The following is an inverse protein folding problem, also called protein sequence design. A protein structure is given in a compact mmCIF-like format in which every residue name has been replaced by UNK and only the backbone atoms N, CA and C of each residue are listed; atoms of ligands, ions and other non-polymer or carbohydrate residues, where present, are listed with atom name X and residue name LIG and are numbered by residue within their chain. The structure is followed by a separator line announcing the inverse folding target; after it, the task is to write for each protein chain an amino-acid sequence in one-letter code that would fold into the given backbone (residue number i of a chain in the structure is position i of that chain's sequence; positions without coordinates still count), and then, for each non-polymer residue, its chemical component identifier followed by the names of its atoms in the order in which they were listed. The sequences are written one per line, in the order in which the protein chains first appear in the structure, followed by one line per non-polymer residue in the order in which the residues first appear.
data_IF_041257544484
#
_entry.id   IF_041257544484
#
_cell.length_a   1.000
_cell.length_b   1.000
_cell.length_c   1.000
_cell.angle_alpha   90.00
_cell.angle_beta   90.00
_cell.angle_gamma   90.00
#
_symmetry.space_group_name_H-M   'P 1'
#
loop_
_entity.id
_entity.type
_entity.pdbx_description
1 polymer ?
#
# COMPACT_ATOMS: atom_id res chain seq x y z
N UNK A 1 12.97 -30.48 -17.21
CA UNK A 1 12.07 -29.42 -17.68
C UNK A 1 11.93 -28.44 -16.77
N UNK A 2 12.27 -27.69 -16.94
CA UNK A 2 11.84 -26.26 -15.74
C UNK A 2 10.91 -24.98 -16.61
N UNK A 3 9.43 -24.71 -15.90
CA UNK A 3 8.79 -23.98 -16.99
C UNK A 3 9.14 -22.82 -15.42
N UNK A 4 9.58 -21.87 -16.49
CA UNK A 4 9.41 -20.41 -15.62
C UNK A 4 8.08 -19.70 -15.94
N UNK A 5 7.54 -19.68 -14.57
CA UNK A 5 6.02 -18.69 -14.44
C UNK A 5 6.47 -17.53 -14.75
N UNK A 6 6.07 -17.18 -15.97
CA UNK A 6 6.08 -15.71 -16.55
C UNK A 6 4.77 -14.88 -16.80
N UNK A 7 4.13 -14.81 -15.52
CA UNK A 7 3.17 -13.96 -15.52
C UNK A 7 3.17 -12.62 -15.70
N UNK A 8 3.72 -11.91 -16.50
CA UNK A 8 3.50 -10.76 -17.61
C UNK A 8 2.16 -10.23 -17.83
N UNK A 9 1.72 -9.81 -16.66
CA UNK A 9 0.48 -9.06 -17.14
C UNK A 9 0.28 -8.08 -17.32
N UNK A 10 0.76 -7.58 -18.81
CA UNK A 10 0.90 -6.35 -18.74
C UNK A 10 -0.62 -5.46 -18.90
N UNK A 11 -1.28 -4.76 -17.93
CA UNK A 11 -1.76 -3.61 -17.90
C UNK A 11 -1.71 -2.49 -18.82
N UNK A 12 -2.78 -2.31 -19.66
CA UNK A 12 -2.38 -1.15 -20.61
C UNK A 12 -2.54 0.46 -19.84
N UNK A 13 -1.27 1.20 -19.82
CA UNK A 13 -1.35 2.03 -19.39
C UNK A 13 -2.54 3.40 -20.25
N UNK A 14 -3.51 3.61 -19.66
CA UNK A 14 -4.25 4.95 -20.02
C UNK A 14 -4.00 6.15 -19.71
N UNK A 15 -3.05 7.08 -20.80
CA UNK A 15 -2.42 7.69 -19.84
C UNK A 15 -3.52 8.97 -20.18
N UNK A 16 -3.47 9.90 -18.77
CA UNK A 16 -4.05 11.26 -19.29
C UNK A 16 -3.08 11.66 -18.81
N UNK A 17 -2.50 13.18 -19.27
CA UNK A 17 -1.75 14.47 -18.96
C UNK A 17 -2.01 15.10 -18.00
N UNK A 18 -0.78 15.38 -17.29
CA UNK A 18 -0.39 16.54 -16.49
C UNK A 18 -0.62 16.07 -14.75
N UNK A 19 -1.04 15.00 -14.53
CA UNK A 19 -1.20 14.59 -13.36
C UNK A 19 -0.98 12.94 -13.06
N UNK A 20 0.05 12.32 -13.04
CA UNK A 20 0.61 11.00 -13.37
C UNK A 20 -0.55 10.23 -12.74
N UNK A 21 -1.53 9.03 -13.22
CA UNK A 21 -1.94 8.49 -12.23
C UNK A 21 -1.30 7.63 -11.14
N UNK A 22 -1.08 8.06 -9.96
CA UNK A 22 -0.68 7.42 -9.10
C UNK A 22 -0.74 6.41 -8.47
N UNK A 23 -2.05 5.63 -8.86
CA UNK A 23 -2.27 4.40 -9.14
C UNK A 23 -1.64 3.44 -10.26
N UNK A 24 -1.29 4.12 -11.10
CA UNK A 24 -0.35 3.25 -11.91
C UNK A 24 0.84 2.29 -11.59
N UNK A 25 1.37 2.89 -10.32
CA UNK A 25 2.59 2.20 -9.74
C UNK A 25 1.76 1.02 -8.82
N UNK A 26 0.59 1.06 -8.54
CA UNK A 26 -0.07 -0.27 -8.22
C UNK A 26 -0.11 -1.50 -8.91
N UNK A 27 0.38 -2.75 -8.22
CA UNK A 27 0.36 -3.66 -9.24
C UNK A 27 -1.31 -4.55 -8.70
N UNK A 28 -2.26 -4.39 -9.60
CA UNK A 28 -3.68 -5.29 -9.42
C UNK A 28 -3.04 -6.96 -9.79
N UNK A 29 -3.73 -7.48 -8.57
CA UNK A 29 -3.62 -9.14 -8.25
C UNK A 29 -4.80 -9.56 -8.93
N UNK A 30 -4.72 -11.04 -9.28
CA UNK A 30 -5.81 -11.64 -9.38
C UNK A 30 -6.84 -11.95 -8.25
N UNK A 31 -6.44 -12.06 -7.58
CA UNK A 31 -7.62 -12.22 -6.19
C UNK A 31 -8.04 -11.06 -5.74
N UNK A 32 -7.63 -9.43 -6.45
CA UNK A 32 -9.00 -8.36 -6.15
C UNK A 32 -8.35 -8.02 -5.40
N UNK A 33 -6.63 -7.85 -5.01
CA UNK A 33 -5.92 -7.34 -4.06
C UNK A 33 -5.20 -6.23 -4.63
N UNK A 34 -4.94 -5.10 -4.17
CA UNK A 34 -3.99 -3.94 -4.87
C UNK A 34 -2.80 -3.80 -4.23
N UNK A 35 -1.90 -4.10 -4.64
CA UNK A 35 -0.13 -4.11 -4.14
C UNK A 35 0.75 -3.22 -4.50
N UNK A 36 1.52 -2.68 -3.35
CA UNK A 36 2.46 -1.94 -4.01
C UNK A 36 3.36 -1.75 -3.52
N UNK A 37 4.84 -1.19 -4.03
CA UNK A 37 6.46 -1.97 -3.24
C UNK A 37 7.13 -0.48 -3.47
N UNK A 38 7.11 -0.14 -2.66
CA UNK A 38 8.07 1.47 -2.26
C UNK A 38 9.42 1.06 -1.42
N UNK A 39 10.75 1.51 -2.30
CA UNK A 39 11.29 1.52 -1.71
C UNK A 39 12.25 2.69 -0.68
N UNK A 40 12.73 2.32 0.11
CA UNK A 40 12.70 3.17 1.46
C UNK A 40 14.32 3.61 1.45
N UNK A 41 15.00 5.21 1.55
CA UNK A 41 16.19 5.26 2.03
C UNK A 41 16.83 4.86 3.00
N UNK A 42 15.78 4.52 4.25
CA UNK A 42 16.45 4.88 5.71
C UNK A 42 15.20 4.41 6.45
N UNK A 43 16.03 3.47 7.51
CA UNK A 43 15.11 2.80 8.65
C UNK A 43 13.64 3.89 9.09
N UNK A 44 14.49 5.33 9.64
CA UNK A 44 13.59 6.07 9.97
C UNK A 44 13.02 6.88 9.25
N UNK A 45 13.10 6.97 8.06
CA UNK A 45 11.88 7.43 6.94
C UNK A 45 10.84 6.40 7.24
N UNK A 46 11.16 4.56 6.86
CA UNK A 46 10.43 4.09 6.59
C UNK A 46 9.30 3.80 7.95
N UNK A 47 9.70 3.81 9.04
CA UNK A 47 9.02 3.95 10.54
C UNK A 47 8.17 5.48 10.38
N UNK A 48 8.55 6.70 9.52
CA UNK A 48 7.90 7.60 9.72
C UNK A 48 6.45 7.44 8.61
N UNK A 49 7.29 7.19 7.69
CA UNK A 49 6.00 6.58 6.96
C UNK A 49 4.70 5.52 7.19
N UNK A 50 5.22 4.07 7.80
CA UNK A 50 4.21 3.77 8.35
C UNK A 50 3.44 4.24 9.33
N UNK A 51 4.22 5.37 10.40
CA UNK A 51 3.59 6.11 11.46
C UNK A 51 2.50 6.84 10.89
N UNK A 52 3.01 7.65 9.70
CA UNK A 52 2.21 8.72 8.71
C UNK A 52 1.08 7.77 7.99
N UNK A 53 0.81 6.53 7.52
CA UNK A 53 0.10 5.80 7.00
C UNK A 53 -1.21 5.47 7.81
N UNK A 54 -0.35 4.85 8.89
CA UNK A 54 -1.11 4.34 10.16
C UNK A 54 -1.88 5.71 10.46
N UNK A 55 -1.52 6.97 10.40
CA UNK A 55 -2.46 8.04 10.96
C UNK A 55 -3.61 8.12 9.79
N UNK A 56 -2.94 8.40 9.13
CA UNK A 56 -4.20 8.68 7.38
C UNK A 56 -5.15 7.72 7.49
N UNK A 57 -4.76 6.32 7.91
CA UNK A 57 -5.52 5.72 8.13
C UNK A 57 -6.84 5.58 9.59
N UNK A 58 -6.31 6.19 10.30
CA UNK A 58 -7.28 6.41 11.15
C UNK A 58 -7.88 7.55 11.31
N UNK A 59 -7.34 8.61 10.27
CA UNK A 59 -8.01 10.16 10.12
C UNK A 59 -9.38 9.84 8.74
N UNK A 60 -8.89 9.13 8.11
CA UNK A 60 -9.48 9.82 6.72
C UNK A 60 -11.11 8.80 6.82
N UNK A 61 -12.28 9.00 6.71
CA UNK A 61 -13.75 8.43 6.88
C UNK A 61 -13.69 7.82 5.52
N UNK A 62 -13.52 7.81 4.65
CA UNK A 62 -12.87 6.91 3.39
C UNK A 62 -12.35 5.53 3.40
N UNK A 63 -12.01 5.17 4.97
CA UNK A 63 -11.57 3.97 5.57
C UNK A 63 -12.15 3.51 6.17
N UNK A 64 -13.58 4.04 6.78
CA UNK A 64 -14.39 3.60 7.65
C UNK A 64 -15.35 2.10 6.52
N UNK A 65 -14.73 0.52 6.90
CA UNK A 65 -15.58 -0.23 6.82
C UNK A 65 -16.57 -0.43 8.16
N UNK A 66 -17.65 -0.21 7.99
CA UNK A 66 -18.74 0.00 9.20
C UNK A 66 -18.38 -1.54 10.29
N UNK A 67 -17.05 -2.13 10.22
CA UNK A 67 -17.43 -3.88 11.16
C UNK A 67 -15.90 -3.38 11.72
N UNK A 68 -14.99 -2.87 11.70
CA UNK A 68 -13.58 -2.73 12.07
C UNK A 68 -12.72 -2.09 12.49
N UNK A 69 -13.55 -1.72 14.26
CA UNK A 69 -13.04 -0.47 15.12
C UNK A 69 -12.36 -1.19 15.95
N UNK A 70 -10.96 -2.28 15.59
CA UNK A 70 -9.86 -2.05 15.93
C UNK A 70 -8.52 -1.14 15.86
N UNK A 71 -8.33 -0.10 16.47
CA UNK A 71 -7.14 1.38 15.94
C UNK A 71 -6.32 0.69 15.38
N UNK A 72 -6.07 1.42 14.58
CA UNK A 72 -4.61 1.40 13.78
C UNK A 72 -3.24 1.20 14.60
N UNK A 73 -3.64 0.21 14.61
CA UNK A 73 -2.03 -0.45 15.70
C UNK A 73 -0.79 -1.01 15.14
N UNK A 74 0.57 0.23 14.61
CA UNK A 74 1.34 -0.59 14.65
C UNK A 74 1.76 -2.13 15.10
N UNK A 75 2.21 -3.13 14.77
CA UNK A 75 2.36 -4.21 15.25
C UNK A 75 4.11 -4.69 14.74
N UNK A 76 4.95 -5.02 15.58
CA UNK A 76 6.23 -5.40 15.38
C UNK A 76 5.87 -7.16 14.62
N UNK A 77 5.97 -7.27 13.56
CA UNK A 77 6.09 -8.58 13.13
C UNK A 77 7.42 -9.20 13.30
N UNK A 78 8.80 -8.33 12.85
CA UNK A 78 9.90 -9.34 13.18
C UNK A 78 10.75 -8.18 13.87
N UNK A 79 11.76 -8.96 14.32
CA UNK A 79 13.41 -7.88 14.79
C UNK A 79 12.87 -6.90 14.09
N UNK A 80 13.09 -6.96 12.82
CA UNK A 80 13.41 -5.51 11.49
C UNK A 80 12.49 -5.02 10.60
N UNK A 81 11.22 -6.04 10.93
CA UNK A 81 10.34 -5.28 10.60
C UNK A 81 8.83 -4.98 11.14
N UNK A 82 7.82 -4.00 10.93
CA UNK A 82 7.09 -3.55 11.35
C UNK A 82 5.61 -3.28 10.34
N UNK A 83 4.57 -3.80 10.72
CA UNK A 83 3.43 -3.35 10.16
C UNK A 83 1.98 -2.96 10.36
N UNK A 84 1.40 -2.49 9.48
CA UNK A 84 0.05 -2.48 10.22
C UNK A 84 -0.72 -2.46 9.52
N UNK A 85 -2.12 -3.02 9.73
CA UNK A 85 -3.64 -3.90 9.35
C UNK A 85 -4.72 -3.25 9.79
N UNK A 86 -5.10 -2.45 8.99
CA UNK A 86 -6.36 -1.53 8.81
C UNK A 86 -7.13 -1.17 7.96
N UNK A 87 -8.55 -1.52 7.88
CA UNK A 87 -9.41 -1.37 7.14
C UNK A 87 -9.37 -1.25 5.72
N UNK A 88 -9.05 -2.49 5.56
CA UNK A 88 -8.55 -3.34 4.08
C UNK A 88 -7.06 -2.82 3.49
N UNK A 89 -6.34 -1.92 4.62
CA UNK A 89 -4.93 -1.97 3.88
C UNK A 89 -3.80 -2.66 4.77
N UNK A 90 -3.09 -3.32 4.29
CA UNK A 90 -1.89 -3.15 5.06
C UNK A 90 -0.40 -3.13 4.54
N UNK A 91 -0.04 -2.20 5.41
CA UNK A 91 1.80 -1.95 5.13
C UNK A 91 2.11 -2.86 5.80
N UNK A 92 3.51 -3.15 5.48
CA UNK A 92 4.25 -3.64 5.76
C UNK A 92 5.87 -3.11 5.57
N UNK A 93 6.51 -2.61 6.50
CA UNK A 93 8.37 -2.42 6.54
C UNK A 93 8.82 -3.57 6.94
N UNK A 94 9.95 -3.73 6.11
CA UNK A 94 11.24 -4.32 5.94
C UNK A 94 12.47 -3.71 5.61
N UNK A 95 13.06 -4.19 6.87
CA UNK A 95 14.71 -3.50 6.78
C UNK A 95 15.84 -4.14 5.87
N UNK A 96 15.37 -5.60 5.87
CA UNK A 96 16.42 -6.70 5.05
C UNK A 96 15.62 -7.24 3.63
N UNK A 97 16.59 -7.29 2.95
CA UNK A 97 18.08 -6.82 2.74
C UNK A 97 18.05 -5.45 2.23
N UNK A 98 17.34 -5.01 1.96
CA UNK A 98 17.43 -3.79 1.44
C UNK A 98 15.74 -3.10 1.84
N UNK A 99 15.58 -1.66 2.78
CA UNK A 99 14.58 -1.28 3.81
C UNK A 99 13.62 -1.02 2.24
N UNK A 100 12.44 -1.57 2.94
CA UNK A 100 11.75 -1.65 1.80
C UNK A 100 10.13 -1.63 2.76
N UNK A 101 8.77 -0.90 2.18
CA UNK A 101 7.65 -1.14 2.50
C UNK A 101 6.81 -1.48 1.41
N UNK A 102 5.98 -2.23 1.57
CA UNK A 102 4.88 -2.96 0.84
C UNK A 102 3.86 -2.57 1.47
N UNK A 103 2.71 -2.12 -0.14
CA UNK A 103 1.75 -1.91 0.96
C UNK A 103 0.55 -2.58 0.04
N UNK A 104 -0.48 -2.98 0.71
CA UNK A 104 -2.00 -3.48 -0.22
C UNK A 104 -3.18 -3.53 0.26
N UNK A 105 -3.68 -3.36 -0.65
CA UNK A 105 -5.23 -3.34 -0.15
C UNK A 105 -5.94 -3.81 -0.33
N UNK A 106 -6.77 -5.00 0.28
CA UNK A 106 -7.29 -6.39 0.13
C UNK A 106 -8.90 -6.02 0.47
N UNK A 107 -9.94 -5.95 -0.93
CA UNK A 107 -11.29 -5.40 -0.42
C UNK A 107 -11.51 -6.64 0.78
N UNK A 108 -12.63 -6.05 1.31
CA UNK A 108 -13.19 -6.91 1.90
C UNK A 108 -14.73 -6.95 1.99
N UNK A 109 -15.83 -7.76 1.61
CA UNK A 109 -15.56 -9.12 1.34
C UNK A 109 -14.54 -9.08 0.11
N UNK A 110 -14.40 -10.61 -0.73
CA UNK A 110 -13.67 -10.90 -1.49
C UNK A 110 -14.06 -10.40 -2.91
N UNK A 111 -13.95 -9.55 -3.65
CA UNK A 111 -14.80 -9.09 -4.76
C UNK A 111 -13.65 -7.99 -5.63
N UNK A 112 -14.47 -7.49 -6.68
CA UNK A 112 -13.81 -6.49 -7.56
C UNK A 112 -13.32 -5.39 -7.09
N UNK A 113 -11.99 -4.65 -7.27
CA UNK A 113 -11.36 -3.48 -6.86
C UNK A 113 -12.79 -2.29 -7.41
N UNK A 114 -13.17 -2.01 -6.66
CA UNK A 114 -13.62 -0.60 -6.51
C UNK A 114 -12.87 0.65 -6.50
N UNK A 115 -13.81 1.70 -7.07
CA UNK A 115 -13.44 2.90 -6.84
C UNK A 115 -12.52 3.45 -5.94
N UNK A 116 -13.60 3.08 -4.48
CA UNK A 116 -12.97 3.50 -3.05
C UNK A 116 -11.58 2.99 -3.16
N UNK A 117 -11.20 1.65 -3.23
CA UNK A 117 -9.57 1.00 -3.22
C UNK A 117 -8.71 1.78 -4.13
N UNK A 118 -8.87 2.21 -5.42
CA UNK A 118 -8.08 3.13 -6.02
C UNK A 118 -8.36 4.45 -5.49
N UNK A 119 -9.07 5.32 -5.09
CA UNK A 119 -8.89 6.09 -3.99
C UNK A 119 -8.09 6.13 -2.84
N UNK A 120 -8.09 5.04 -2.02
CA UNK A 120 -7.42 4.92 -0.75
C UNK A 120 -5.86 4.57 -1.41
N UNK A 121 -5.42 3.69 -2.48
CA UNK A 121 -4.70 4.24 -2.89
C UNK A 121 -3.37 4.90 -3.87
N UNK A 122 -4.77 6.05 -4.01
CA UNK A 122 -4.30 7.53 -4.53
C UNK A 122 -3.47 8.14 -3.12
N UNK A 123 -4.42 8.00 -2.23
CA UNK A 123 -3.83 8.76 -0.72
C UNK A 123 -2.78 8.43 -0.22
N UNK A 124 -2.75 7.07 -0.23
CA UNK A 124 -1.25 6.31 0.63
C UNK A 124 -0.27 6.74 -0.62
N UNK A 125 -0.42 6.76 -1.72
CA UNK A 125 0.90 7.04 -2.56
C UNK A 125 1.07 8.32 -2.45
N UNK A 126 0.16 9.74 -1.95
CA UNK A 126 0.60 11.07 -1.66
C UNK A 126 1.30 10.88 -0.81
N UNK A 127 0.97 9.85 0.57
CA UNK A 127 2.31 9.49 1.67
C UNK A 127 3.34 9.19 1.24
N UNK A 128 3.35 8.27 0.42
CA UNK A 128 4.47 7.44 -0.32
C UNK A 128 5.30 8.43 -0.74
N UNK A 129 5.02 9.64 -1.76
CA UNK A 129 5.92 10.57 -2.37
C UNK A 129 5.54 11.89 -1.28
N UNK A 130 4.95 11.97 -0.25
CA UNK A 130 5.19 12.92 0.41
C UNK A 130 6.44 12.67 0.82
N UNK A 131 7.63 12.46 0.32
CA UNK A 131 9.07 12.90 0.84
C UNK A 131 9.19 14.13 1.81
N UNK A 132 9.49 14.47 2.92
CA UNK A 132 10.33 15.90 3.47
C UNK A 132 10.87 16.33 2.31
N UNK A 133 10.37 17.49 1.33
CA UNK A 133 10.92 18.21 1.13
C UNK A 133 11.90 19.19 1.73
N UNK A 134 13.13 18.44 1.76
CA UNK A 134 14.50 19.38 2.79
C UNK A 134 14.26 20.80 2.31
#
# INVERSE_FOLDING_TARGET
MAAKSSSCFIWSAKEVANGGNLTSKWHPTTKGTLRRNYRVPSKSEGQRLLKSIASLLSDDDHFVDATSHKGCQIRRESAHGESVCCNNVRALFDELPTPHLIVEITPFPAGPLSDNDYTKAEKLERVLRSRPSV
#
